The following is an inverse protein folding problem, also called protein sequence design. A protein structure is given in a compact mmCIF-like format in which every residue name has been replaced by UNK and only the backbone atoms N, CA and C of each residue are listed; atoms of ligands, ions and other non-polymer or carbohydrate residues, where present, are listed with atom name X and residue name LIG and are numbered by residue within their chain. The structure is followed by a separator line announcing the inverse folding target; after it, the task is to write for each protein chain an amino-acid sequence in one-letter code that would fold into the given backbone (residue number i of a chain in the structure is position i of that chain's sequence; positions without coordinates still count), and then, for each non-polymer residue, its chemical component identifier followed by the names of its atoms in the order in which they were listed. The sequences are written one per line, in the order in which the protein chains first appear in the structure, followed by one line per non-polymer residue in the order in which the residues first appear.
data_IF_348786899927
#
_entry.id   IF_348786899927
#
_cell.length_a   1.000
_cell.length_b   1.000
_cell.length_c   1.000
_cell.angle_alpha   90.00
_cell.angle_beta   90.00
_cell.angle_gamma   90.00
#
_symmetry.space_group_name_H-M   'P 1'
#
loop_
_entity.id
_entity.type
_entity.pdbx_description
1 polymer ?
#
# COMPACT_ATOMS: atom_id res chain seq x y z
N UNK A 1 13.91 -14.18 12.22
CA UNK A 1 13.30 -12.87 11.65
C UNK A 1 14.21 -11.68 10.80
N UNK A 2 14.55 -12.37 9.29
CA UNK A 2 15.00 -11.66 8.53
C UNK A 2 14.37 -9.96 8.45
N UNK A 3 15.19 -8.90 8.65
CA UNK A 3 14.93 -7.95 8.65
C UNK A 3 14.08 -7.69 7.12
N UNK A 4 12.68 -7.29 7.05
CA UNK A 4 11.76 -6.80 5.54
C UNK A 4 12.75 -5.56 5.29
N UNK A 5 13.93 -5.12 5.59
CA UNK A 5 14.31 -4.15 4.79
C UNK A 5 15.89 -4.14 4.60
N UNK A 6 16.91 -4.93 4.34
CA UNK A 6 18.65 -4.99 4.53
C UNK A 6 18.85 -4.92 3.17
N UNK A 7 20.19 -4.82 3.01
CA UNK A 7 20.63 -5.38 1.92
C UNK A 7 21.34 -3.98 1.47
N UNK A 8 22.40 -4.20 0.14
CA UNK A 8 22.65 -2.49 -0.71
C UNK A 8 21.87 -2.01 -1.60
N UNK A 9 20.64 -2.53 -1.61
CA UNK A 9 19.35 -1.62 -2.25
C UNK A 9 19.08 -0.86 -1.31
N UNK A 10 18.50 -1.10 -0.28
CA UNK A 10 17.69 -0.61 0.80
C UNK A 10 18.92 0.34 1.06
N UNK A 11 19.89 -0.02 1.63
CA UNK A 11 21.42 1.04 1.78
C UNK A 11 21.54 2.21 1.14
N UNK A 12 21.31 1.89 -0.13
CA UNK A 12 21.21 2.97 -1.37
C UNK A 12 20.47 4.15 -1.05
N UNK A 13 19.00 3.27 -1.02
CA UNK A 13 17.39 4.64 -0.80
C UNK A 13 17.94 5.06 0.03
N UNK A 14 18.12 4.81 1.60
CA UNK A 14 18.48 5.03 2.88
C UNK A 14 19.55 6.36 2.34
N UNK A 15 20.10 6.39 1.56
CA UNK A 15 21.89 7.60 1.61
C UNK A 15 21.36 8.34 0.46
N UNK A 16 19.99 8.45 -0.32
CA UNK A 16 19.08 8.94 -0.89
C UNK A 16 18.20 9.86 -0.88
N UNK A 17 18.08 11.12 -1.64
CA UNK A 17 16.94 11.94 -1.25
C UNK A 17 16.05 11.38 -1.42
N UNK A 18 14.71 11.48 -1.06
CA UNK A 18 14.54 11.92 -0.08
C UNK A 18 14.42 11.57 1.47
N UNK A 19 15.05 10.29 1.45
CA UNK A 19 15.29 9.34 2.66
C UNK A 19 16.58 9.58 3.53
N UNK A 20 17.25 9.94 2.81
CA UNK A 20 18.74 10.65 3.65
C UNK A 20 18.15 11.20 5.03
N UNK A 21 19.10 11.15 6.16
CA UNK A 21 18.50 11.46 7.61
C UNK A 21 17.18 11.45 7.76
N UNK A 22 16.10 10.66 6.90
CA UNK A 22 14.97 10.84 7.29
C UNK A 22 14.86 9.50 8.65
N UNK A 23 14.28 9.87 9.95
CA UNK A 23 13.76 9.14 11.37
C UNK A 23 13.17 7.98 10.85
N UNK A 24 13.24 6.93 11.12
CA UNK A 24 12.53 5.97 11.17
C UNK A 24 10.96 6.39 12.01
N UNK A 25 9.93 5.84 11.41
CA UNK A 25 8.79 6.16 11.91
C UNK A 25 8.05 5.03 12.80
N UNK A 26 7.86 4.43 11.71
CA UNK A 26 7.25 2.75 12.05
C UNK A 26 7.32 1.92 11.08
N UNK A 27 6.62 0.16 10.81
CA UNK A 27 6.65 -0.43 9.92
C UNK A 27 5.28 -1.15 9.80
N UNK A 28 4.94 -1.43 8.69
CA UNK A 28 3.67 -2.48 8.14
C UNK A 28 4.34 -3.86 7.93
N UNK A 29 3.68 -4.63 7.10
CA UNK A 29 4.09 -6.28 7.23
C UNK A 29 4.93 -6.27 5.62
N UNK A 30 4.48 -4.79 4.73
CA UNK A 30 5.34 -5.07 3.94
C UNK A 30 5.68 -3.35 3.30
N UNK A 31 5.78 -2.52 4.39
CA UNK A 31 6.13 -1.17 4.23
C UNK A 31 7.03 -0.54 5.53
N UNK A 32 7.67 0.36 5.36
CA UNK A 32 8.29 1.16 6.37
C UNK A 32 7.99 2.86 5.73
N UNK A 33 7.63 3.38 6.96
CA UNK A 33 7.41 4.60 6.97
C UNK A 33 8.38 5.56 7.58
N UNK A 34 8.89 7.13 7.18
CA UNK A 34 9.83 7.33 7.56
C UNK A 34 9.64 9.02 7.27
N UNK A 35 9.89 9.91 8.24
CA UNK A 35 9.76 11.41 8.79
C UNK A 35 10.86 12.20 8.72
N UNK A 36 10.55 13.49 8.43
CA UNK A 36 11.59 14.67 8.47
C UNK A 36 10.79 15.78 7.70
N UNK A 37 11.03 16.79 8.67
CA UNK A 37 10.56 18.49 8.36
C UNK A 37 9.25 18.16 8.09
N UNK A 38 8.26 17.48 9.19
CA UNK A 38 6.85 17.37 9.16
C UNK A 38 6.32 16.46 8.07
N UNK A 39 6.77 16.24 6.89
CA UNK A 39 6.87 15.06 5.85
C UNK A 39 6.86 13.27 6.29
N UNK A 40 6.17 12.75 5.94
CA UNK A 40 6.31 11.09 6.04
C UNK A 40 6.28 10.24 4.45
N UNK A 41 7.37 9.56 4.29
CA UNK A 41 7.47 8.63 3.01
C UNK A 41 6.91 7.19 3.64
N UNK A 42 6.86 6.58 2.72
CA UNK A 42 6.15 4.92 2.72
C UNK A 42 7.41 4.90 1.39
N UNK A 43 8.21 3.70 2.61
CA UNK A 43 8.91 3.14 1.71
C UNK A 43 7.93 1.14 1.34
N UNK A 44 7.88 0.69 0.02
CA UNK A 44 7.20 -0.65 0.05
C UNK A 44 7.90 -1.58 -0.86
N UNK A 45 7.91 -2.86 -0.72
CA UNK A 45 7.76 -3.48 -2.07
C UNK A 45 7.21 -4.11 -2.20
N UNK A 46 5.59 -3.73 -2.18
CA UNK A 46 4.49 -4.50 -2.28
C UNK A 46 4.10 -3.05 -3.19
N UNK A 47 4.31 -3.27 -4.83
CA UNK A 47 4.14 -2.63 -5.78
C UNK A 47 2.30 -3.23 -6.36
N UNK A 48 1.81 -4.19 -5.85
CA UNK A 48 0.26 -3.50 -6.33
C UNK A 48 -0.45 -2.77 -5.82
N UNK A 49 -0.30 -2.89 -4.31
CA UNK A 49 -1.07 -2.11 -3.13
C UNK A 49 -0.59 -0.28 -3.46
N UNK A 50 0.77 -0.17 -3.64
CA UNK A 50 0.79 1.07 -4.14
C UNK A 50 0.85 1.26 -5.21
N UNK A 51 0.90 1.03 -6.52
CA UNK A 51 0.03 1.33 -7.76
C UNK A 51 -1.39 1.39 -8.20
N UNK A 52 -2.36 0.87 -7.22
CA UNK A 52 -3.43 0.56 -7.12
C UNK A 52 -3.58 2.28 -6.35
N UNK A 53 -3.15 2.72 -4.63
CA UNK A 53 -2.70 3.46 -4.14
C UNK A 53 -2.75 5.07 -4.66
N UNK A 54 -1.76 4.78 -5.90
CA UNK A 54 -1.29 6.26 -6.35
C UNK A 54 -2.04 6.56 -7.46
N UNK A 55 -3.17 5.25 -8.02
CA UNK A 55 -3.78 5.46 -8.89
C UNK A 55 -5.33 6.04 -8.29
N UNK A 56 -5.65 5.92 -7.37
CA UNK A 56 -7.23 6.12 -6.90
C UNK A 56 -6.58 7.32 -6.11
N UNK A 57 -5.22 7.43 -5.36
CA UNK A 57 -4.94 9.05 -4.96
C UNK A 57 -5.00 10.32 -6.32
N UNK A 58 -4.55 9.94 -7.15
CA UNK A 58 -4.72 10.63 -8.36
C UNK A 58 -5.90 10.71 -9.46
N UNK A 59 -6.64 10.13 -8.91
CA UNK A 59 -8.21 10.42 -9.71
C UNK A 59 -8.88 10.93 -8.27
N UNK A 60 -8.33 11.09 -7.44
CA UNK A 60 -9.10 12.11 -6.39
C UNK A 60 -9.62 11.31 -5.40
N UNK A 61 -9.48 9.69 -5.19
CA UNK A 61 -10.45 8.70 -4.35
C UNK A 61 -10.16 9.30 -3.34
N UNK A 62 -11.40 10.14 -2.09
CA UNK A 62 -10.78 10.17 -1.10
C UNK A 62 -10.79 9.80 0.11
N UNK A 63 -10.75 7.90 0.01
CA UNK A 63 -10.70 7.04 1.01
C UNK A 63 -9.73 6.11 0.24
N UNK A 64 -8.62 6.39 -0.01
CA UNK A 64 -7.11 6.02 -0.08
C UNK A 64 -6.18 6.83 0.85
N UNK A 65 -5.55 6.62 1.02
CA UNK A 65 -4.23 7.45 1.46
C UNK A 65 -3.85 8.43 0.64
N UNK A 66 -3.72 9.61 0.93
CA UNK A 66 -3.55 10.84 -0.49
C UNK A 66 -1.81 10.79 -0.38
N UNK A 67 -1.70 9.89 -1.58
CA UNK A 67 -0.16 10.58 -2.66
C UNK A 67 0.09 12.04 -2.65
N UNK A 68 1.03 12.52 -2.01
CA UNK A 68 1.02 14.07 -2.19
C UNK A 68 2.14 14.04 -3.14
N UNK A 69 3.29 12.83 -3.96
CA UNK A 69 4.50 12.76 -4.89
C UNK A 69 4.88 11.61 -4.64
N UNK A 70 4.73 11.24 -5.97
CA UNK A 70 5.11 9.64 -6.27
C UNK A 70 6.60 9.37 -6.97
N UNK A 71 7.27 8.78 -6.28
CA UNK A 71 8.58 8.44 -6.59
C UNK A 71 8.46 6.91 -7.87
N UNK A 72 7.77 6.30 -7.46
CA UNK A 72 7.60 5.34 -8.01
C UNK A 72 9.11 4.56 -7.86
N UNK A 73 9.62 3.42 -8.56
CA UNK A 73 10.37 2.25 -8.09
C UNK A 73 11.77 2.90 -7.67
N UNK A 74 12.52 2.73 -6.43
CA UNK A 74 13.66 3.86 -6.68
C UNK A 74 14.71 2.99 -6.69
N UNK A 75 14.67 1.80 -6.23
CA UNK A 75 15.84 0.84 -6.43
C UNK A 75 15.35 -1.27 -6.80
N UNK A 76 15.79 -1.98 -6.90
CA UNK A 76 15.52 -3.42 -6.65
C UNK A 76 15.42 -3.49 -5.37
N UNK A 77 14.28 -4.66 -5.44
CA UNK A 77 13.97 -5.16 -3.88
C UNK A 77 15.32 -6.33 -3.61
N UNK A 78 15.88 -5.75 -2.33
CA UNK A 78 16.64 -7.30 -2.02
C UNK A 78 16.64 -8.79 -1.58
N UNK A 79 15.21 -8.33 -1.52
CA UNK A 79 14.91 -9.75 -1.75
C UNK A 79 14.98 -10.84 -3.12
N UNK A 80 15.41 -12.36 -2.70
CA UNK A 80 15.39 -12.95 -4.17
C UNK A 80 14.36 -13.09 -5.11
N UNK A 81 13.70 -12.44 -5.24
CA UNK A 81 12.65 -12.33 -6.24
C UNK A 81 12.85 -11.23 -7.25
N UNK A 82 13.28 -11.95 -8.43
CA UNK A 82 13.54 -11.18 -9.92
C UNK A 82 12.32 -10.86 -10.20
N UNK A 83 12.86 -9.00 -10.34
CA UNK A 83 11.84 -8.20 -10.45
C UNK A 83 11.07 -7.63 -9.57
N UNK A 84 11.17 -7.86 -8.19
CA UNK A 84 10.42 -6.93 -6.68
C UNK A 84 10.97 -5.70 -7.18
N UNK A 85 10.80 -4.54 -6.31
CA UNK A 85 11.60 -3.21 -6.86
C UNK A 85 11.01 -2.61 -5.33
N UNK A 86 12.04 -1.20 -4.25
CA UNK A 86 11.28 -0.74 -3.54
C UNK A 86 10.63 0.25 -4.48
N UNK A 87 9.50 1.09 -3.89
CA UNK A 87 8.78 1.58 -4.15
C UNK A 87 8.75 2.97 -3.47
N UNK A 88 8.73 4.55 -3.59
CA UNK A 88 8.81 5.30 -2.68
C UNK A 88 7.60 6.59 -2.77
N UNK A 89 6.94 6.66 -1.83
CA UNK A 89 6.10 7.85 -2.19
C UNK A 89 6.27 8.68 -0.74
N UNK A 90 5.78 9.84 -1.04
CA UNK A 90 5.50 11.14 0.22
C UNK A 90 3.92 10.94 -0.09
N UNK A 91 3.46 10.52 1.63
CA UNK A 91 2.41 10.49 2.01
C UNK A 91 1.67 11.30 2.68
N UNK A 92 0.36 11.92 3.28
CA UNK A 92 -0.54 12.56 3.84
C UNK A 92 -0.56 11.41 5.37
N UNK A 93 -0.31 11.83 6.16
CA UNK A 93 -0.23 11.36 8.01
C UNK A 93 -2.04 11.25 8.19
N UNK A 94 -1.84 9.51 8.52
CA UNK A 94 -2.94 9.25 9.07
C UNK A 94 -2.61 8.69 10.62
N UNK A 95 -4.13 7.92 11.51
CA UNK A 95 -4.13 7.59 12.37
C UNK A 95 -4.21 6.74 12.34
N UNK A 96 -3.67 5.22 12.78
CA UNK A 96 -4.09 4.18 13.42
C UNK A 96 -5.91 4.14 14.20
N UNK A 97 -7.06 3.03 13.56
CA UNK A 97 -8.38 2.88 14.55
C UNK A 97 -7.61 1.94 15.59
N UNK A 98 -8.52 2.45 16.61
CA UNK A 98 -8.57 1.60 17.88
C UNK A 98 -9.10 0.17 17.42
N UNK A 99 -8.83 -1.30 17.65
CA UNK A 99 -9.78 -1.80 17.43
C UNK A 99 -10.63 -2.04 18.47
N UNK A 100 -10.35 -1.90 19.40
CA UNK A 100 -11.48 -1.78 21.02
C UNK A 100 -12.18 -0.60 20.78
N UNK A 101 -12.40 0.74 19.99
CA UNK A 101 -13.00 1.51 20.00
C UNK A 101 -14.20 1.04 19.53
N UNK A 102 -15.38 1.64 19.22
CA UNK A 102 -16.94 1.85 18.67
C UNK A 102 -16.71 1.37 17.20
N UNK A 103 -15.40 2.66 16.54
CA UNK A 103 -15.28 2.07 15.00
C UNK A 103 -14.99 1.00 14.81
N UNK A 104 -13.62 0.67 15.95
CA UNK A 104 -12.89 -0.27 15.68
C UNK A 104 -13.64 -1.74 15.33
N UNK A 105 -14.36 -2.03 16.55
CA UNK A 105 -15.13 -3.38 16.81
C UNK A 105 -16.35 -3.40 15.50
N UNK A 106 -16.73 -1.75 14.87
CA UNK A 106 -17.87 -2.13 13.89
C UNK A 106 -16.99 -2.54 12.61
N UNK A 107 -16.19 -1.89 11.86
CA UNK A 107 -15.33 -2.43 10.93
C UNK A 107 -14.87 -4.03 11.00
N UNK A 108 -13.98 -4.16 11.97
CA UNK A 108 -13.82 -5.75 12.11
C UNK A 108 -14.94 -6.47 11.89
N UNK A 109 -16.07 -6.62 12.81
CA UNK A 109 -16.98 -6.90 11.94
C UNK A 109 -18.15 -7.08 10.68
N UNK A 110 -17.78 -6.22 10.41
CA UNK A 110 -17.78 -6.00 8.75
C UNK A 110 -17.35 -6.56 7.50
N UNK A 111 -15.77 -6.25 7.97
CA UNK A 111 -14.65 -6.90 7.25
C UNK A 111 -14.81 -8.38 7.16
N UNK A 112 -14.48 -8.92 8.78
CA UNK A 112 -14.78 -10.50 9.11
C UNK A 112 -16.26 -10.95 7.87
N UNK A 113 -17.34 -10.23 8.33
CA UNK A 113 -18.32 -10.84 7.65
C UNK A 113 -18.74 -10.41 5.90
N UNK A 114 -17.44 -9.87 5.38
CA UNK A 114 -17.32 -10.15 4.34
C UNK A 114 -16.32 -10.76 3.14
N UNK A 115 -15.26 -11.12 4.29
CA UNK A 115 -13.82 -11.66 3.85
C UNK A 115 -13.90 -13.33 4.50
N UNK A 116 -15.02 -13.25 5.65
CA UNK A 116 -14.30 -15.13 6.54
C UNK A 116 -13.45 -14.76 7.17
N UNK A 117 -12.90 -13.75 7.57
CA UNK A 117 -11.21 -13.41 8.31
C UNK A 117 -10.11 -14.42 7.24
N UNK A 118 -10.06 -14.36 5.63
CA UNK A 118 -9.78 -15.14 4.72
C UNK A 118 -9.32 -14.03 4.02
N UNK A 119 -8.17 -14.73 3.18
CA UNK A 119 -7.62 -14.03 1.68
C UNK A 119 -8.95 -14.21 0.87
N UNK A 120 -9.61 -13.03 -0.18
CA UNK A 120 -10.72 -13.05 -1.12
C UNK A 120 -9.93 -14.03 -2.10
N UNK A 121 -10.26 -15.17 -2.31
CA UNK A 121 -9.55 -15.57 -3.65
C UNK A 121 -10.12 -15.20 -5.15
N UNK A 122 -9.54 -15.18 -5.97
CA UNK A 122 -9.81 -14.65 -7.74
C UNK A 122 -11.50 -14.91 -7.81
N UNK A 123 -11.59 -16.47 -7.61
CA UNK A 123 -12.78 -17.02 -7.73
C UNK A 123 -14.09 -16.27 -7.20
N UNK A 124 -13.71 -15.75 -6.20
CA UNK A 124 -14.56 -15.13 -5.32
C UNK A 124 -15.01 -13.44 -5.21
N UNK A 125 -13.98 -12.88 -5.85
CA UNK A 125 -14.21 -11.98 -6.22
C UNK A 125 -15.73 -11.17 -6.99
N UNK A 126 -16.16 -11.84 -7.85
CA UNK A 126 -17.64 -11.33 -8.34
C UNK A 126 -18.63 -10.98 -6.87
N UNK A 127 -18.49 -12.22 -6.18
CA UNK A 127 -19.51 -12.66 -5.13
C UNK A 127 -18.97 -11.35 -3.68
N UNK A 128 -17.55 -11.54 -3.66
CA UNK A 128 -17.46 -10.52 -2.88
C UNK A 128 -17.76 -8.91 -3.46
N UNK A 129 -17.66 -8.37 -4.83
CA UNK A 129 -17.95 -7.33 -4.85
C UNK A 129 -19.80 -7.22 -4.34
N UNK A 130 -20.65 -8.31 -5.17
CA UNK A 130 -22.10 -8.17 -4.83
C UNK A 130 -22.14 -7.80 -3.58
N UNK A 131 -21.21 -8.39 -2.43
CA UNK A 131 -21.20 -8.39 -0.67
C UNK A 131 -20.76 -6.77 -0.67
N UNK A 132 -20.09 -6.53 -1.07
CA UNK A 132 -20.09 -5.13 -0.68
C UNK A 132 -20.96 -3.98 -1.44
N UNK A 133 -21.20 -4.18 -2.49
CA UNK A 133 -22.23 -3.30 -3.08
C UNK A 133 -23.91 -2.88 -1.93
N UNK A 134 -24.49 -4.45 -1.59
CA UNK A 134 -25.05 -4.60 -0.41
C UNK A 134 -24.97 -4.25 0.93
N UNK A 135 -23.96 -4.48 0.91
CA UNK A 135 -23.08 -3.80 2.43
C UNK A 135 -23.14 -2.57 2.38
N UNK A 136 -22.73 -1.50 1.50
CA UNK A 136 -22.57 -0.53 0.95
C UNK A 136 -24.06 0.49 1.05
N UNK A 137 -25.15 -0.23 0.61
CA UNK A 137 -26.01 0.28 0.30
C UNK A 137 -27.02 0.41 1.99
N UNK A 138 -26.96 -0.33 2.67
CA UNK A 138 -26.76 -0.88 4.38
C UNK A 138 -25.96 -0.13 5.06
N UNK A 139 -25.12 0.52 4.58
CA UNK A 139 -23.99 1.21 5.37
C UNK A 139 -23.76 2.92 4.88
N UNK A 140 -24.33 3.97 4.77
CA UNK A 140 -24.00 5.11 3.28
C UNK A 140 -22.98 5.93 4.34
N UNK A 141 -22.83 5.66 5.42
CA UNK A 141 -21.53 6.09 6.02
C UNK A 141 -20.05 5.80 5.77
N UNK A 142 -20.02 4.44 5.54
CA UNK A 142 -19.06 3.78 5.08
C UNK A 142 -19.10 3.44 3.44
N UNK A 143 -20.17 4.26 2.74
CA UNK A 143 -20.40 4.25 1.08
C UNK A 143 -18.88 4.24 0.21
N UNK A 144 -18.12 5.38 0.86
CA UNK A 144 -16.71 5.78 0.06
C UNK A 144 -15.68 4.40 0.38
N UNK A 145 -15.72 4.11 1.38
CA UNK A 145 -14.53 3.24 1.64
C UNK A 145 -14.87 1.40 1.15
N UNK A 146 -16.31 1.32 1.44
CA UNK A 146 -16.49 0.23 0.42
C UNK A 146 -16.58 0.28 -0.94
N UNK A 147 -17.04 1.79 -1.39
CA UNK A 147 -16.27 2.13 -3.07
C UNK A 147 -15.13 1.63 -3.46
N UNK A 148 -14.40 2.01 -2.68
CA UNK A 148 -12.83 1.86 -2.57
C UNK A 148 -12.17 -0.04 -2.52
N UNK A 149 -12.88 -0.51 -1.82
CA UNK A 149 -12.55 -1.70 -1.71
C UNK A 149 -12.98 -2.47 -2.83
N UNK A 150 -14.23 -2.08 -3.60
CA UNK A 150 -14.93 -2.74 -4.37
C UNK A 150 -13.92 -2.13 -5.90
N UNK A 151 -13.26 -1.02 -6.06
CA UNK A 151 -12.38 -0.76 -7.07
C UNK A 151 -11.00 -1.63 -6.56
N UNK A 152 -10.56 -1.77 -6.00
CA UNK A 152 -9.73 -2.43 -5.26
C UNK A 152 -9.78 -4.37 -5.91
N UNK A 153 -10.99 -4.96 -5.28
CA UNK A 153 -11.21 -5.93 -6.13
C UNK A 153 -11.05 -6.37 -7.29
N UNK A 154 -12.02 -5.09 -8.40
CA UNK A 154 -12.18 -4.94 -9.95
C UNK A 154 -10.53 -4.53 -10.53
N UNK A 155 -9.28 -3.84 -9.55
CA UNK A 155 -8.30 -4.04 -9.98
C UNK A 155 -7.41 -5.37 -9.90
N UNK A 156 -7.61 -6.07 -8.97
CA UNK A 156 -6.75 -7.42 -8.88
C UNK A 156 -7.79 -8.54 -9.70
N UNK A 157 -8.45 -8.78 -10.07
CA UNK A 157 -9.60 -9.35 -11.32
C UNK A 157 -8.60 -9.65 -12.12
N UNK A 158 -7.85 -8.92 -12.68
CA UNK A 158 -7.09 -9.02 -14.18
C UNK A 158 -5.23 -9.30 -13.51
N UNK A 159 -4.90 -9.25 -12.88
CA UNK A 159 -3.97 -9.73 -12.09
C UNK A 159 -3.20 -10.44 -10.85
N UNK A 160 -2.04 -10.44 -10.65
CA UNK A 160 -1.64 -11.36 -9.42
C UNK A 160 -1.46 -10.79 -7.90
N UNK A 161 -2.38 -9.92 -8.06
CA UNK A 161 -2.78 -9.55 -6.66
C UNK A 161 -3.84 -10.18 -6.07
N UNK A 162 -3.61 -9.82 -4.56
CA UNK A 162 -4.72 -10.81 -3.39
C UNK A 162 -5.29 -9.12 -2.79
N UNK A 163 -6.50 -9.26 -1.93
CA UNK A 163 -7.34 -8.07 -1.64
C UNK A 163 -7.10 -8.33 -0.18
N UNK A 164 -6.85 -7.47 0.52
CA UNK A 164 -6.17 -7.04 2.17
C UNK A 164 -6.94 -6.46 2.98
N UNK A 165 -8.14 -6.93 3.06
CA UNK A 165 -9.28 -6.24 3.49
C UNK A 165 -9.40 -6.05 5.09
N UNK A 166 -7.94 -5.72 6.15
CA UNK A 166 -7.93 -6.25 7.31
C UNK A 166 -8.28 -4.82 8.03
N UNK A 167 -8.55 -4.53 8.86
CA UNK A 167 -8.29 -3.31 9.87
C UNK A 167 -7.45 -2.43 9.86
N UNK A 168 -6.02 -3.22 9.76
CA UNK A 168 -5.00 -2.47 10.27
C UNK A 168 -4.61 -1.72 8.71
N UNK A 169 -5.14 -2.25 7.47
CA UNK A 169 -5.20 -1.19 6.68
C UNK A 169 -6.17 -0.15 6.05
N UNK A 170 -7.28 0.05 7.42
CA UNK A 170 -7.91 1.46 7.19
C UNK A 170 -7.23 1.86 8.37
N UNK A 171 -6.91 3.54 8.15
CA UNK A 171 -6.49 4.27 9.54
C UNK A 171 -7.50 5.78 9.01
N UNK A 172 -7.46 6.19 9.63
CA UNK A 172 -8.27 7.56 10.01
C UNK A 172 -7.60 9.09 9.55
N UNK A 173 -8.12 9.66 8.86
CA UNK A 173 -7.75 11.46 8.86
C UNK A 173 -7.67 12.09 9.69
N UNK A 174 -7.08 12.47 10.70
CA UNK A 174 -7.26 13.62 12.03
C UNK A 174 -7.83 14.30 11.72
N UNK A 175 -7.77 15.44 10.41
CA UNK A 175 -8.66 16.89 10.36
C UNK A 175 -9.84 16.51 10.23
N UNK A 176 -10.63 15.59 9.40
CA UNK A 176 -11.91 15.51 9.16
C UNK A 176 -12.58 13.99 9.25
N UNK A 177 -11.65 13.28 10.29
CA UNK A 177 -12.07 11.46 10.81
C UNK A 177 -12.99 10.74 9.57
N UNK A 178 -12.42 11.52 8.39
CA UNK A 178 -12.59 10.02 6.64
C UNK A 178 -11.42 8.83 7.19
N UNK A 179 -12.57 7.86 7.25
CA UNK A 179 -11.97 6.70 7.05
C UNK A 179 -10.81 5.92 5.41
N UNK A 180 -9.96 5.82 5.39
CA UNK A 180 -9.18 5.71 4.43
C UNK A 180 -8.59 4.53 3.97
N UNK A 181 -8.54 3.78 2.61
CA UNK A 181 -7.35 2.37 2.72
C UNK A 181 -5.99 2.83 2.95
N UNK A 182 -5.07 2.22 3.29
CA UNK A 182 -3.30 2.09 3.23
C UNK A 182 -2.92 1.33 2.84
N UNK A 183 -3.50 0.06 2.75
CA UNK A 183 -3.23 -0.97 1.94
C UNK A 183 -4.06 -1.85 1.74
N UNK A 184 -5.11 -1.66 0.97
CA UNK A 184 -6.25 -2.81 0.48
C UNK A 184 -6.02 -3.70 -0.25
N UNK A 185 -4.41 -3.80 -0.86
CA UNK A 185 -4.39 -4.67 -1.51
C UNK A 185 -2.61 -5.32 -1.26
N UNK A 186 -2.83 -6.36 -1.66
CA UNK A 186 -0.65 -7.21 -1.57
C UNK A 186 -1.02 -7.83 -2.87
N UNK A 187 0.75 -8.00 -3.40
CA UNK A 187 1.01 -8.92 -4.22
C UNK A 187 2.33 -8.24 -5.27
N UNK A 188 2.75 -8.87 -6.31
CA UNK A 188 3.76 -8.22 -7.55
C UNK A 188 3.52 -7.78 -8.50
N UNK A 189 1.91 -7.49 -8.58
CA UNK A 189 1.67 -5.78 -9.87
C UNK A 189 2.55 -5.27 -10.12
N UNK A 190 3.65 -4.66 -10.47
CA UNK A 190 4.17 -3.98 -10.73
C UNK A 190 4.16 -3.49 -12.13
N UNK A 191 3.13 -2.77 -12.48
CA UNK A 191 3.28 -1.88 -13.72
C UNK A 191 4.37 -0.78 -14.01
N UNK A 192 5.29 -1.37 -14.28
CA UNK A 192 7.25 -0.06 -14.74
C UNK A 192 6.70 0.37 -16.17
N UNK A 193 6.71 1.73 -16.36
CA UNK A 193 7.40 2.03 -17.47
C UNK A 193 8.92 2.24 -17.98
N UNK A 194 8.36 1.56 -19.38
CA UNK A 194 9.91 1.65 -19.87
C UNK A 194 11.28 2.71 -19.16
N UNK A 195 10.91 3.53 -18.69
CA UNK A 195 11.71 4.62 -18.02
C UNK A 195 12.63 4.05 -16.51
N UNK A 196 11.20 3.66 -16.06
CA UNK A 196 11.29 3.39 -14.31
C UNK A 196 12.33 1.79 -14.50
N UNK A 197 12.27 1.20 -15.33
CA UNK A 197 12.64 -0.32 -16.17
C UNK A 197 13.70 -0.21 -16.32
N UNK A 198 14.47 0.88 -16.91
CA UNK A 198 16.08 1.60 -17.02
C UNK A 198 16.30 2.16 -16.06
N UNK A 199 16.01 2.93 -15.68
CA UNK A 199 16.14 3.64 -13.87
C UNK A 199 16.70 2.26 -13.26
N UNK A 200 15.81 1.31 -12.73
CA UNK A 200 16.55 0.17 -11.70
C UNK A 200 17.41 -0.80 -12.06
N UNK A 201 17.52 -0.81 -13.30
CA UNK A 201 18.11 -1.80 -14.78
C UNK A 201 19.54 -1.36 -14.05
N UNK A 202 19.53 0.06 -13.94
CA UNK A 202 21.09 0.96 -14.21
C UNK A 202 21.51 1.21 -12.34
N UNK A 203 20.38 0.90 -11.84
CA UNK A 203 21.03 0.66 -10.36
C UNK A 203 21.65 -0.27 -9.77
N UNK A 204 20.85 -1.40 -10.33
CA UNK A 204 21.07 -3.01 -10.13
C UNK A 204 22.67 -3.12 -10.89
N UNK A 205 22.87 -2.88 -12.02
CA UNK A 205 24.42 -3.04 -12.61
C UNK A 205 25.47 -2.04 -11.80
N UNK A 206 25.16 -0.78 -11.61
CA UNK A 206 26.20 -0.55 -11.02
C UNK A 206 26.37 -0.54 -9.31
N UNK A 207 25.45 -1.09 -8.56
CA UNK A 207 25.38 -2.00 -6.83
C UNK A 207 26.44 -3.03 -7.26
N UNK A 208 25.68 -4.01 -8.44
CA UNK A 208 26.88 -5.38 -8.39
C UNK A 208 27.94 -5.10 -9.05
N UNK A 209 28.54 -3.84 -9.32
CA UNK A 209 30.24 -3.70 -9.95
C UNK A 209 30.70 -2.75 -9.18
N UNK A 210 30.22 -2.47 -7.84
CA UNK A 210 30.85 -2.02 -6.58
C UNK A 210 31.30 -2.85 -5.76
N UNK A 211 30.44 -4.09 -5.90
CA UNK A 211 30.54 -5.55 -5.06
C UNK A 211 31.36 -6.67 -5.91
N UNK A 212 31.80 -6.85 -7.01
CA UNK A 212 32.92 -7.92 -7.55
C UNK A 212 34.00 -7.02 -7.51
#
# INVERSE_FOLDING_TARGET
MESLFHGPYFDYVMDMEPLRSAEYFCKGSSAMLFKRDGRLWRLTKDCCGHSFLSQQSSKGNPNVVRIIHDFGPVAPCDDDVDEECYWLAEVERLEDIDPDSPTGQRLSKLLSSLTDDEPVERGQIPSFIEACRATRDANPDLAGLLETLIKAAEYVKHGNGDLDANLSNIMRRPGCGTLVWSDPLYGALAIMSSEEEARVAAIKQRLQTVQA
#
